data_IF_421516571470
#
_entry.id   IF_421516571470
#
_cell.length_a   1.000
_cell.length_b   1.000
_cell.length_c   1.000
_cell.angle_alpha   90.00
_cell.angle_beta   90.00
_cell.angle_gamma   90.00
#
_symmetry.space_group_name_H-M   'P 1'
#
loop_
_entity.id
_entity.type
_entity.pdbx_description
1 polymer ?
#
# COMPACT_ATOMS: atom_id res chain seq x y z
N UNK A 1 20.59 55.57 -30.14
CA UNK A 1 21.29 55.39 -28.59
C UNK A 1 20.32 55.98 -27.60
N UNK A 2 19.15 56.09 -27.33
CA UNK A 2 17.84 56.72 -26.51
C UNK A 2 17.20 55.70 -25.68
N UNK A 3 16.98 56.17 -24.16
CA UNK A 3 16.10 55.52 -23.25
C UNK A 3 15.64 53.84 -22.87
N UNK A 4 16.35 53.35 -22.05
CA UNK A 4 16.05 52.85 -21.00
C UNK A 4 17.04 52.52 -19.60
N UNK A 5 15.99 54.07 -19.06
CA UNK A 5 16.62 54.10 -17.36
C UNK A 5 15.20 54.36 -16.37
N UNK A 6 14.18 54.20 -17.02
CA UNK A 6 13.18 54.52 -16.05
C UNK A 6 12.42 53.74 -15.44
N UNK A 7 12.24 52.29 -15.70
CA UNK A 7 11.44 51.21 -14.78
C UNK A 7 11.51 50.68 -13.49
N UNK A 8 13.17 50.92 -13.17
CA UNK A 8 13.08 49.86 -11.78
C UNK A 8 12.68 50.20 -10.97
N UNK A 9 12.52 51.60 -10.55
CA UNK A 9 11.43 52.64 -9.08
C UNK A 9 10.36 51.71 -8.97
N UNK A 10 9.88 51.78 -10.51
CA UNK A 10 8.10 51.12 -10.00
C UNK A 10 7.91 49.74 -9.86
N UNK A 11 9.21 49.00 -10.02
CA UNK A 11 8.86 47.20 -9.72
C UNK A 11 9.40 47.75 -7.79
N UNK A 12 10.04 48.38 -7.11
CA UNK A 12 10.67 48.28 -6.02
C UNK A 12 9.05 48.46 -5.17
N UNK A 13 8.43 49.90 -5.83
CA UNK A 13 6.87 50.25 -4.70
C UNK A 13 6.44 48.63 -4.79
N UNK A 14 5.76 48.20 -5.96
CA UNK A 14 4.80 46.97 -5.96
C UNK A 14 5.01 45.18 -5.19
N UNK A 15 6.57 45.55 -4.83
CA UNK A 15 7.01 44.46 -3.90
C UNK A 15 6.79 44.90 -2.37
N UNK A 16 7.10 46.29 -1.93
CA UNK A 16 6.75 46.61 -0.90
C UNK A 16 5.26 46.50 -0.27
N UNK A 17 4.10 46.56 -1.34
CA UNK A 17 2.88 46.54 -1.35
C UNK A 17 2.32 44.81 -1.20
N UNK A 18 3.10 44.07 -2.12
CA UNK A 18 2.88 43.27 -1.88
C UNK A 18 3.19 42.35 -0.75
N UNK A 19 4.53 42.55 0.32
CA UNK A 19 4.87 41.97 1.66
C UNK A 19 4.49 42.47 2.44
N UNK A 20 3.55 43.74 2.60
CA UNK A 20 2.86 44.26 3.35
C UNK A 20 1.13 43.49 3.53
N UNK A 21 0.42 43.34 2.81
CA UNK A 21 -0.57 42.63 2.09
C UNK A 21 -0.22 41.22 2.99
N UNK A 22 0.86 40.54 2.54
CA UNK A 22 1.12 39.23 3.13
C UNK A 22 1.34 39.08 4.89
N UNK A 23 1.67 40.37 5.09
CA UNK A 23 1.75 40.23 6.49
C UNK A 23 0.45 40.97 7.09
N UNK A 24 -0.28 41.57 6.83
CA UNK A 24 -1.69 41.70 7.20
C UNK A 24 -2.87 41.08 7.22
N UNK A 25 -2.68 40.21 6.05
CA UNK A 25 -3.49 38.67 5.72
C UNK A 25 -3.35 37.55 7.17
N UNK A 26 -1.91 37.40 7.59
CA UNK A 26 -1.78 36.10 8.16
C UNK A 26 -2.16 36.95 9.57
N UNK A 27 -2.32 38.27 10.44
CA UNK A 27 -2.90 38.81 11.26
C UNK A 27 -4.24 38.50 11.08
N UNK A 28 -5.14 38.60 10.09
CA UNK A 28 -6.46 38.25 10.11
C UNK A 28 -7.15 36.43 10.15
N UNK A 29 -6.09 35.69 10.01
CA UNK A 29 -6.75 34.45 10.24
C UNK A 29 -6.65 34.16 11.37
N UNK A 30 -5.38 33.96 12.24
CA UNK A 30 -5.15 34.01 13.64
C UNK A 30 -6.15 34.74 14.75
N UNK A 31 -6.65 35.68 14.62
CA UNK A 31 -7.57 36.06 15.50
C UNK A 31 -9.36 35.54 15.38
N UNK A 32 -9.43 35.06 14.13
CA UNK A 32 -10.55 35.49 13.33
C UNK A 32 -11.11 33.41 13.88
N UNK A 33 -10.41 32.18 13.88
CA UNK A 33 -10.70 31.04 13.96
C UNK A 33 -11.13 30.96 15.90
N UNK A 34 -10.12 32.35 16.84
CA UNK A 34 -10.43 31.76 18.23
C UNK A 34 -11.90 32.01 18.36
N UNK A 35 -12.78 32.76 17.78
CA UNK A 35 -14.28 33.54 18.34
C UNK A 35 -15.47 32.43 17.75
N UNK A 36 -15.10 31.35 16.73
CA UNK A 36 -16.11 30.94 16.09
C UNK A 36 -15.90 29.57 16.93
N UNK A 37 -15.02 29.38 17.51
CA UNK A 37 -15.27 28.17 18.15
C UNK A 37 -16.23 27.77 19.29
N UNK A 38 -16.59 28.98 19.86
CA UNK A 38 -17.48 29.12 21.22
C UNK A 38 -18.72 28.99 21.00
N UNK A 39 -19.14 29.28 19.30
CA UNK A 39 -20.93 29.10 19.43
C UNK A 39 -21.81 28.60 18.64
N UNK A 40 -21.25 27.36 18.28
CA UNK A 40 -21.59 25.82 18.07
C UNK A 40 -21.37 24.66 18.66
N UNK A 41 -22.25 24.79 20.68
CA UNK A 41 -22.07 24.23 20.83
C UNK A 41 -21.73 22.77 20.85
N UNK A 42 -21.03 22.11 21.48
CA UNK A 42 -20.95 20.22 21.53
C UNK A 42 -22.42 19.82 22.20
N UNK A 43 -22.89 18.93 21.17
CA UNK A 43 -24.01 18.23 21.48
C UNK A 43 -23.42 17.60 22.92
N UNK A 44 -24.63 17.74 24.04
CA UNK A 44 -24.01 16.81 25.29
C UNK A 44 -24.48 15.16 24.80
N UNK A 45 -23.44 14.47 24.81
CA UNK A 45 -23.45 13.13 24.52
C UNK A 45 -24.01 12.71 25.76
N UNK A 46 -25.43 11.77 25.43
CA UNK A 46 -25.96 11.17 25.89
C UNK A 46 -25.31 9.90 26.70
N UNK A 47 -24.81 10.29 27.72
CA UNK A 47 -23.92 8.81 28.41
C UNK A 47 -25.14 7.41 28.74
N UNK A 48 -25.17 6.53 27.16
CA UNK A 48 -26.07 5.64 27.15
C UNK A 48 -24.74 4.33 27.99
N UNK A 49 -25.20 4.25 29.64
CA UNK A 49 -25.11 3.38 30.62
C UNK A 49 -25.89 2.67 30.30
N UNK A 50 -25.89 1.66 29.12
CA UNK A 50 -26.36 0.12 29.24
C UNK A 50 -25.56 -0.63 28.17
N UNK A 51 -24.08 -0.46 27.95
CA UNK A 51 -23.09 -1.37 27.46
C UNK A 51 -22.51 -2.45 28.37
N UNK A 52 -23.31 -3.09 28.64
CA UNK A 52 -22.83 -4.28 29.36
C UNK A 52 -22.04 -4.87 28.13
N UNK A 53 -20.61 -4.60 28.28
CA UNK A 53 -19.74 -5.11 27.35
C UNK A 53 -19.30 -6.85 28.14
N UNK A 54 -20.15 -7.73 27.24
CA UNK A 54 -20.24 -8.84 27.29
C UNK A 54 -18.80 -9.50 26.60
N UNK A 55 -17.76 -8.97 27.26
CA UNK A 55 -16.61 -9.62 26.61
C UNK A 55 -16.62 -11.10 26.93
N UNK A 56 -16.87 -11.69 25.61
CA UNK A 56 -16.82 -12.73 25.04
C UNK A 56 -15.25 -13.01 25.20
N UNK A 57 -14.08 -13.67 26.20
CA UNK A 57 -13.13 -14.00 25.70
C UNK A 57 -13.36 -15.29 24.69
N UNK A 58 -13.59 -14.67 23.21
CA UNK A 58 -13.33 -15.48 22.00
C UNK A 58 -11.97 -16.55 22.78
N UNK A 59 -11.87 -17.77 22.62
CA UNK A 59 -10.85 -19.30 22.49
C UNK A 59 -9.59 -18.64 21.43
N UNK A 60 -8.91 -18.75 21.15
CA UNK A 60 -7.61 -18.04 20.73
C UNK A 60 -7.61 -18.84 19.24
N UNK A 61 -8.79 -20.29 19.01
CA UNK A 61 -9.10 -20.64 17.80
C UNK A 61 -10.11 -20.54 17.22
N UNK A 62 -11.51 -19.34 18.24
CA UNK A 62 -12.78 -18.95 17.76
C UNK A 62 -12.03 -17.25 17.42
N UNK A 63 -11.16 -16.88 17.52
CA UNK A 63 -10.26 -15.55 17.04
C UNK A 63 -9.74 -15.69 15.55
N UNK A 64 -8.99 -17.09 15.12
CA UNK A 64 -7.97 -17.23 14.16
C UNK A 64 -9.32 -17.64 13.42
N UNK A 65 -10.20 -18.50 13.68
CA UNK A 65 -11.36 -18.77 12.52
C UNK A 65 -12.14 -17.07 12.07
N UNK A 66 -12.63 -16.73 13.06
CA UNK A 66 -12.84 -15.30 12.82
C UNK A 66 -12.23 -14.05 11.45
N UNK A 67 -10.76 -14.23 12.31
CA UNK A 67 -9.88 -13.78 11.29
C UNK A 67 -9.83 -13.97 9.66
N UNK A 68 -10.07 -16.31 9.42
CA UNK A 68 -9.61 -16.19 8.12
C UNK A 68 -10.92 -16.29 7.57
N UNK A 69 -12.28 -15.94 7.81
CA UNK A 69 -13.80 -15.78 7.18
C UNK A 69 -13.01 -14.29 6.97
N UNK A 70 -12.96 -13.12 7.90
CA UNK A 70 -12.59 -11.81 7.12
C UNK A 70 -12.14 -11.88 6.69
N UNK A 71 -11.17 -12.23 6.43
CA UNK A 71 -9.36 -12.40 5.38
C UNK A 71 -10.53 -12.69 4.29
N UNK A 72 -10.86 -14.02 3.97
CA UNK A 72 -11.34 -14.76 2.86
C UNK A 72 -12.42 -14.10 2.27
N UNK A 73 -13.60 -13.12 3.02
CA UNK A 73 -14.37 -11.72 2.42
C UNK A 73 -13.77 -11.14 1.82
N UNK A 74 -13.06 -10.17 2.11
CA UNK A 74 -11.67 -9.67 1.65
C UNK A 74 -11.17 -9.62 0.54
N UNK A 75 -10.82 -10.86 0.39
CA UNK A 75 -10.08 -11.26 -0.48
C UNK A 75 -11.40 -11.45 -2.03
N UNK A 76 -12.53 -11.70 -1.62
CA UNK A 76 -13.34 -12.52 -2.25
C UNK A 76 -14.09 -11.14 -3.14
N UNK A 77 -14.26 -10.22 -2.22
CA UNK A 77 -14.32 -8.57 -2.60
C UNK A 77 -13.74 -8.23 -3.67
N UNK A 78 -12.08 -8.49 -3.34
CA UNK A 78 -11.32 -7.99 -4.12
C UNK A 78 -10.95 -8.53 -5.61
N UNK A 79 -11.38 -9.63 -5.55
CA UNK A 79 -11.53 -10.39 -6.89
C UNK A 79 -12.51 -10.26 -7.54
N UNK A 80 -13.78 -10.27 -7.04
CA UNK A 80 -14.72 -9.14 -7.86
C UNK A 80 -14.27 -8.02 -8.71
N UNK A 81 -13.91 -7.33 -7.96
CA UNK A 81 -13.41 -5.91 -8.52
C UNK A 81 -12.14 -5.82 -9.37
N UNK A 82 -11.62 -7.12 -9.18
CA UNK A 82 -10.48 -7.09 -10.58
C UNK A 82 -9.14 -7.13 -9.70
N UNK A 83 -9.17 -6.96 -8.48
CA UNK A 83 -7.63 -6.45 -7.62
C UNK A 83 -7.11 -7.58 -6.80
N UNK A 84 -7.23 -9.06 -7.16
CA UNK A 84 -6.60 -9.70 -6.76
C UNK A 84 -6.69 -11.03 -7.04
N UNK A 85 -5.09 -11.36 -7.35
CA UNK A 85 -4.40 -12.22 -8.00
C UNK A 85 -3.41 -12.92 -7.52
N UNK A 86 -3.28 -13.94 -6.60
CA UNK A 86 -2.07 -14.10 -5.56
C UNK A 86 -1.41 -15.67 -6.50
N UNK A 87 -0.36 -15.54 -6.55
CA UNK A 87 0.84 -16.78 -7.34
C UNK A 87 0.69 -17.85 -6.51
N UNK A 88 0.00 -18.10 -4.82
CA UNK A 88 0.18 -19.24 -4.03
C UNK A 88 -0.51 -20.13 -4.18
N UNK A 89 -0.88 -21.34 -3.53
CA UNK A 89 -1.54 -22.02 -3.07
C UNK A 89 -2.60 -21.38 -2.18
N UNK A 90 -2.14 -21.06 -0.98
CA UNK A 90 -2.49 -20.21 0.28
C UNK A 90 -2.36 -19.32 -0.15
N UNK A 91 -3.66 -18.42 0.15
CA UNK A 91 -3.73 -16.56 0.30
C UNK A 91 -2.28 -16.11 1.68
N UNK A 92 -0.90 -15.08 1.03
CA UNK A 92 -0.81 -14.65 1.64
C UNK A 92 -1.11 -13.26 2.67
N UNK A 93 -0.43 -12.89 3.80
CA UNK A 93 -1.01 -11.81 4.60
C UNK A 93 -0.51 -10.68 3.97
N UNK A 94 0.58 -10.46 3.48
CA UNK A 94 0.75 -9.29 2.79
C UNK A 94 -0.45 -8.55 1.56
N UNK A 95 -1.05 -9.83 0.91
CA UNK A 95 -1.87 -9.31 -0.14
C UNK A 95 -3.25 -8.55 0.25
N UNK A 96 -3.70 -8.42 2.20
CA UNK A 96 -4.37 -7.57 2.52
C UNK A 96 -3.90 -6.62 2.96
N UNK A 97 -2.77 -6.29 3.71
CA UNK A 97 -1.63 -5.43 4.62
C UNK A 97 -1.18 -4.43 3.81
N UNK A 98 -0.38 -5.17 2.97
CA UNK A 98 0.28 -4.03 1.98
C UNK A 98 0.81 -5.02 0.60
N UNK A 99 0.31 -4.00 -0.48
CA UNK A 99 0.27 -4.34 -2.06
C UNK A 99 1.85 -3.57 -2.15
N UNK A 100 2.87 -4.58 -2.90
CA UNK A 100 4.33 -4.50 -3.14
C UNK A 100 4.22 -3.61 -4.56
N UNK A 101 4.72 -2.35 -5.30
CA UNK A 101 4.69 -1.86 -6.25
C UNK A 101 3.70 -0.82 -6.14
N UNK A 102 2.46 -0.97 -5.80
CA UNK A 102 1.14 -0.25 -5.98
C UNK A 102 1.01 0.95 -5.04
N UNK A 103 1.67 1.09 -3.58
CA UNK A 103 1.35 2.17 -2.87
C UNK A 103 0.01 2.04 -1.91
N UNK A 104 -0.51 2.52 -0.81
CA UNK A 104 -1.13 1.90 0.23
C UNK A 104 -2.98 1.85 -0.38
N UNK A 105 -3.10 0.75 -0.55
CA UNK A 105 -4.20 -0.05 -0.77
C UNK A 105 -4.51 -1.25 -1.85
N UNK A 106 -5.30 -2.18 -0.92
CA UNK A 106 -5.30 -3.91 -1.24
C UNK A 106 -5.57 -4.14 -2.51
N UNK A 107 -4.31 -4.16 -3.30
CA UNK A 107 -4.47 -4.72 -4.53
C UNK A 107 -3.42 -5.86 -4.57
N UNK A 108 -3.81 -6.92 -5.35
CA UNK A 108 -2.76 -7.96 -5.43
C UNK A 108 -2.79 -8.50 -7.08
N UNK A 109 -1.68 -8.42 -7.47
CA UNK A 109 -1.23 -8.68 -8.35
C UNK A 109 0.11 -9.29 -8.93
N UNK A 110 0.31 -9.81 -8.04
CA UNK A 110 1.71 -11.16 -8.14
C UNK A 110 1.97 -12.31 -9.28
N UNK A 111 0.29 -12.51 -9.08
CA UNK A 111 0.22 -13.49 -10.53
C UNK A 111 0.59 -12.67 -11.76
N UNK A 112 0.14 -11.74 -12.14
CA UNK A 112 0.49 -10.77 -13.40
C UNK A 112 2.10 -10.84 -13.39
N UNK A 113 2.63 -10.08 -12.22
CA UNK A 113 4.07 -9.89 -11.92
C UNK A 113 4.81 -11.06 -12.54
N UNK A 114 4.49 -12.19 -11.62
CA UNK A 114 5.19 -13.43 -11.91
C UNK A 114 5.36 -13.91 -13.35
N UNK A 115 3.99 -13.91 -13.84
CA UNK A 115 3.70 -13.82 -15.63
C UNK A 115 4.50 -13.12 -16.21
N UNK A 116 4.69 -11.80 -16.00
CA UNK A 116 5.89 -11.00 -16.92
C UNK A 116 7.34 -10.92 -16.03
N UNK A 117 7.70 -12.10 -15.38
CA UNK A 117 9.08 -11.78 -15.17
C UNK A 117 9.16 -10.82 -14.12
N UNK A 118 8.57 -10.39 -13.32
CA UNK A 118 8.44 -9.24 -12.26
C UNK A 118 8.13 -9.70 -10.77
N UNK A 119 9.12 -9.05 -9.82
CA UNK A 119 8.99 -9.95 -9.12
C UNK A 119 7.51 -9.89 -7.80
N UNK A 120 7.64 -11.01 -7.04
CA UNK A 120 5.62 -10.84 -6.35
C UNK A 120 6.65 -10.20 -4.73
N UNK A 121 5.50 -10.15 -4.09
CA UNK A 121 5.72 -9.67 -2.39
C UNK A 121 6.61 -10.20 -1.85
N UNK A 122 7.80 -9.91 -0.96
CA UNK A 122 8.48 -10.59 0.06
C UNK A 122 8.23 -12.08 0.27
N UNK A 123 6.35 -11.79 0.97
CA UNK A 123 6.34 -12.90 1.21
C UNK A 123 5.32 -14.14 0.27
N UNK A 124 5.20 -13.52 -1.00
CA UNK A 124 5.32 -14.72 -1.77
C UNK A 124 6.75 -15.47 -1.96
N UNK A 125 7.99 -14.48 -2.51
CA UNK A 125 9.18 -14.82 -2.15
C UNK A 125 9.82 -16.27 -1.73
N UNK A 126 9.25 -15.74 -0.12
CA UNK A 126 9.48 -16.90 0.39
C UNK A 126 8.70 -17.78 0.23
N UNK A 127 7.36 -17.78 0.42
CA UNK A 127 6.55 -19.06 0.33
C UNK A 127 7.06 -19.90 -1.19
N UNK A 128 6.87 -19.20 -2.24
CA UNK A 128 7.16 -20.04 -3.01
C UNK A 128 8.76 -20.77 -2.78
N UNK A 129 9.87 -20.32 -2.15
CA UNK A 129 10.91 -20.56 -2.27
C UNK A 129 10.98 -21.87 -1.33
N UNK A 130 10.17 -22.15 -0.17
CA UNK A 130 9.46 -23.08 0.35
C UNK A 130 8.96 -24.17 -0.29
N UNK A 131 7.89 -23.98 -1.75
CA UNK A 131 7.34 -25.36 -2.16
C UNK A 131 5.40 -24.44 -2.37
N UNK A 132 5.31 -23.28 -1.28
CA UNK A 132 4.02 -23.27 -1.49
C UNK A 132 3.30 -22.29 -2.71
N UNK A 133 4.27 -22.08 -3.22
CA UNK A 133 3.79 -21.39 -4.58
C UNK A 133 2.82 -22.19 -5.74
N UNK A 134 1.94 -21.78 -6.16
CA UNK A 134 1.15 -22.34 -7.55
C UNK A 134 1.96 -23.21 -8.50
N UNK A 135 1.82 -24.51 -8.10
CA UNK A 135 2.93 -25.30 -9.41
C UNK A 135 2.31 -25.09 -10.57
N UNK A 136 1.26 -24.50 -11.21
CA UNK A 136 1.20 -24.09 -12.27
C UNK A 136 2.03 -22.80 -12.96
N UNK A 137 2.50 -22.13 -12.18
CA UNK A 137 3.61 -20.86 -12.47
C UNK A 137 4.65 -21.19 -12.25
N UNK A 138 5.39 -22.58 -12.13
CA UNK A 138 6.50 -22.85 -11.50
C UNK A 138 7.90 -22.36 -12.45
N UNK A 139 7.02 -22.39 -13.57
CA UNK A 139 7.88 -22.33 -15.06
C UNK A 139 8.69 -20.47 -14.96
N UNK A 140 7.31 -19.68 -14.53
CA UNK A 140 8.00 -18.21 -13.94
C UNK A 140 9.01 -17.76 -12.89
N UNK A 141 8.76 -18.66 -11.50
CA UNK A 141 9.56 -18.45 -10.69
C UNK A 141 10.70 -17.89 -10.38
N UNK A 142 11.49 -18.61 -11.28
CA UNK A 142 13.26 -18.46 -11.25
C UNK A 142 13.61 -16.87 -11.88
N UNK A 143 13.05 -16.86 -13.00
CA UNK A 143 13.29 -15.40 -13.40
C UNK A 143 12.38 -13.91 -12.71
N UNK A 144 11.06 -14.05 -12.52
CA UNK A 144 10.80 -13.32 -11.68
C UNK A 144 11.26 -13.07 -10.01
N UNK A 145 11.61 -13.79 -9.28
CA UNK A 145 12.48 -14.21 -8.43
C UNK A 145 14.20 -13.31 -8.19
N UNK A 146 14.43 -13.51 -9.48
CA UNK A 146 16.18 -13.28 -10.07
C UNK A 146 15.88 -11.51 -10.14
N UNK A 147 14.31 -11.21 -10.98
CA UNK A 147 14.37 -9.81 -11.32
C UNK A 147 15.04 -8.59 -9.87
N UNK A 148 14.43 -9.32 -8.32
CA UNK A 148 14.38 -8.39 -7.62
C UNK A 148 15.93 -8.97 -6.81
N UNK A 149 15.94 -10.03 -6.58
CA UNK A 149 17.45 -10.52 -5.65
C UNK A 149 18.40 -10.29 -6.43
N UNK A 150 18.84 -10.10 -7.62
CA UNK A 150 19.76 -10.51 -8.55
C UNK A 150 19.93 -11.50 -9.72
N UNK A 151 20.27 -11.17 -10.88
CA UNK A 151 20.74 -12.04 -11.91
C UNK A 151 21.86 -13.27 -11.33
N UNK A 152 22.36 -12.83 -10.80
CA UNK A 152 23.46 -13.73 -10.38
C UNK A 152 23.22 -14.87 -9.56
N UNK A 153 22.47 -14.42 -9.11
CA UNK A 153 21.12 -15.88 -8.56
C UNK A 153 20.21 -16.53 -9.15
N UNK A 154 20.35 -16.63 -10.25
CA UNK A 154 18.87 -17.24 -11.22
C UNK A 154 19.27 -18.73 -11.33
N UNK A 155 20.19 -19.27 -11.14
CA UNK A 155 20.84 -20.59 -11.73
C UNK A 155 20.71 -21.06 -10.30
N UNK A 156 20.77 -20.56 -8.96
CA UNK A 156 20.63 -21.07 -7.88
C UNK A 156 19.15 -20.98 -7.46
N UNK A 157 18.40 -20.72 -7.74
CA UNK A 157 17.18 -20.17 -7.49
C UNK A 157 16.20 -21.17 -8.65
N UNK A 158 16.97 -21.26 -9.72
CA UNK A 158 16.24 -22.19 -11.06
C UNK A 158 16.46 -24.05 -9.92
N UNK A 159 17.29 -24.49 -9.38
CA UNK A 159 17.90 -25.31 -8.60
C UNK A 159 16.87 -25.72 -7.48
N UNK A 160 16.96 -24.51 -6.80
CA UNK A 160 15.40 -24.31 -5.90
C UNK A 160 14.49 -24.60 -6.33
N UNK A 161 13.84 -23.87 -7.09
CA UNK A 161 12.60 -24.24 -8.21
C UNK A 161 12.30 -25.53 -8.52
N UNK A 162 13.37 -26.33 -9.05
CA UNK A 162 13.38 -27.61 -9.50
C UNK A 162 13.72 -28.50 -8.53
N UNK A 163 13.75 -28.75 -7.17
CA UNK A 163 13.86 -28.96 -6.22
C UNK A 163 12.30 -29.07 -5.50
N UNK A 164 11.81 -28.32 -5.64
CA UNK A 164 10.61 -27.87 -4.71
C UNK A 164 9.48 -27.92 -5.40
N UNK A 165 9.41 -28.08 -6.83
CA UNK A 165 8.40 -28.33 -7.85
C UNK A 165 8.30 -29.45 -8.64
N UNK A 166 9.65 -29.79 -8.63
CA UNK A 166 9.74 -30.87 -9.40
C UNK A 166 9.71 -30.63 -11.22
N UNK A 167 10.13 -29.84 -11.32
CA UNK A 167 9.70 -28.95 -13.14
C UNK A 167 12.06 -29.39 -13.36
N UNK A 168 11.85 -29.64 -14.36
CA UNK A 168 13.72 -29.66 -15.00
C UNK A 168 13.86 -27.90 -14.72
N UNK A 169 15.08 -27.82 -14.96
CA UNK A 169 15.50 -26.27 -14.78
C UNK A 169 15.74 -25.69 -16.40
N UNK A 170 15.71 -26.87 -17.66
CA UNK A 170 14.99 -26.31 -19.25
C UNK A 170 13.87 -26.13 -19.40
N UNK A 171 12.50 -26.29 -18.27
CA UNK A 171 11.63 -25.86 -18.63
C UNK A 171 11.29 -24.55 -17.79
N UNK A 172 12.02 -24.05 -17.22
CA UNK A 172 11.84 -22.96 -16.43
C UNK A 172 12.26 -21.83 -17.37
N UNK A 173 11.24 -20.41 -17.45
CA UNK A 173 11.35 -19.65 -18.64
C UNK A 173 12.47 -18.17 -18.33
#
# INVERSE_FOLDING_TARGET
MEEKKNNLGSWASLIIVFVIALALGNVFTMVGWSMMGNLFGQPTMMHDTDHYQYHQIMSMDENRLAYLEHRDGIMDDMRADGDYACCLETPCTYCIEKTPGHGEGASCHCLSDIMNGEHPCGECIGEILEGHGNKYLSQYFASAIAEEVGEDHLEAIQQIISEKYGISIDEQL
#
